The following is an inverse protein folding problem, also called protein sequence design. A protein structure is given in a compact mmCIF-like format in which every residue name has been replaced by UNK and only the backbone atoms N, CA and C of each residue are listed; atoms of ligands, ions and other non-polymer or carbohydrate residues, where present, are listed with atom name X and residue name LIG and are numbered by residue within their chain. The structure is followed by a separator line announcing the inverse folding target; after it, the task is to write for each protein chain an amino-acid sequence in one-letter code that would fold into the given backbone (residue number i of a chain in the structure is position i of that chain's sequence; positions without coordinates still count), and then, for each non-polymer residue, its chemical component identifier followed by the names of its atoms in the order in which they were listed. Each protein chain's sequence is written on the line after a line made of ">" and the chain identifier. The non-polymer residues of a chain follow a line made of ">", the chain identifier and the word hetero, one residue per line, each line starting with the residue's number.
data_IF_263061391029
#
_entry.id   IF_263061391029
#
_cell.length_a   1.000
_cell.length_b   1.000
_cell.length_c   1.000
_cell.angle_alpha   90.00
_cell.angle_beta   90.00
_cell.angle_gamma   90.00
#
_symmetry.space_group_name_H-M   'P 1'
#
loop_
_entity.id
_entity.type
_entity.pdbx_description
1 polymer ?
#
# COMPACT_ATOMS: atom_id res chain seq x y z
N UNK A 1 33.26 -16.28 9.86
CA UNK A 1 34.45 -14.67 10.42
C UNK A 1 33.62 -14.04 11.15
N UNK A 2 34.00 -13.99 12.32
CA UNK A 2 33.34 -12.43 13.62
C UNK A 2 34.08 -11.22 12.67
N UNK A 3 32.94 -10.18 12.27
CA UNK A 3 33.34 -9.24 12.08
C UNK A 3 33.84 -8.46 13.46
N UNK A 4 34.91 -8.07 12.84
CA UNK A 4 35.53 -7.09 14.46
C UNK A 4 35.21 -5.92 14.31
N UNK A 5 35.22 -5.61 15.95
CA UNK A 5 34.46 -4.67 16.45
C UNK A 5 35.39 -3.26 15.62
N UNK A 6 34.12 -2.42 14.91
CA UNK A 6 34.81 -0.80 14.47
C UNK A 6 35.20 -0.97 12.94
N UNK A 7 34.72 -1.91 12.39
CA UNK A 7 35.25 -2.20 10.66
C UNK A 7 33.73 -1.85 10.14
N UNK A 8 33.97 -0.83 8.85
CA UNK A 8 32.88 -1.15 8.22
C UNK A 8 31.55 -1.72 7.47
N UNK A 9 30.82 -2.37 8.23
CA UNK A 9 30.37 -3.06 7.90
C UNK A 9 29.14 -2.93 6.67
N UNK A 10 29.01 -3.66 5.34
CA UNK A 10 28.73 -3.32 3.99
C UNK A 10 27.23 -3.68 4.59
N UNK A 11 26.04 -3.14 4.35
CA UNK A 11 24.54 -3.48 4.77
C UNK A 11 23.94 -4.61 4.36
N UNK A 12 24.19 -5.66 3.29
CA UNK A 12 24.35 -6.69 2.90
C UNK A 12 24.97 -7.81 4.23
N UNK A 13 26.04 -7.49 4.78
CA UNK A 13 26.57 -8.20 5.91
C UNK A 13 25.55 -7.91 7.15
N UNK A 14 25.51 -6.91 7.25
CA UNK A 14 24.71 -6.63 8.57
C UNK A 14 23.12 -7.16 8.76
N UNK A 15 22.82 -7.02 7.36
CA UNK A 15 21.36 -8.10 7.35
C UNK A 15 21.88 -9.64 7.58
N UNK A 16 22.60 -10.29 6.92
CA UNK A 16 23.13 -11.28 7.52
C UNK A 16 23.56 -11.82 8.43
N UNK A 17 23.48 -10.87 9.80
CA UNK A 17 23.94 -10.92 11.26
C UNK A 17 22.85 -10.91 11.82
N UNK A 18 21.69 -10.00 11.16
CA UNK A 18 20.46 -10.15 11.50
C UNK A 18 19.72 -10.83 11.39
N UNK A 19 19.44 -11.52 10.31
CA UNK A 19 18.91 -12.53 9.78
C UNK A 19 19.38 -13.83 9.28
N UNK A 20 20.45 -14.51 10.27
CA UNK A 20 21.37 -15.68 10.02
C UNK A 20 20.59 -16.57 9.11
N UNK A 21 18.94 -16.66 8.54
CA UNK A 21 18.42 -17.65 7.61
C UNK A 21 18.93 -17.04 6.06
N UNK A 22 19.61 -15.87 5.64
CA UNK A 22 20.12 -15.02 4.57
C UNK A 22 21.29 -15.57 4.55
N UNK A 23 22.24 -16.42 5.12
CA UNK A 23 23.29 -16.64 5.16
C UNK A 23 23.66 -17.46 3.50
N UNK A 24 22.27 -18.52 3.31
CA UNK A 24 22.59 -19.16 2.16
C UNK A 24 22.24 -18.53 1.42
N UNK A 25 21.91 -17.61 0.71
CA UNK A 25 21.17 -16.54 -0.15
C UNK A 25 22.36 -15.77 -0.31
N UNK A 26 22.77 -16.14 -1.86
CA UNK A 26 23.89 -14.87 -2.62
C UNK A 26 22.68 -13.36 -2.23
N UNK A 27 23.85 -12.36 -2.71
CA UNK A 27 23.62 -11.16 -2.87
C UNK A 27 22.23 -10.87 -3.44
N UNK A 28 21.38 -10.32 -3.93
CA UNK A 28 20.36 -10.56 -4.74
C UNK A 28 21.22 -9.61 -5.76
N UNK A 29 21.04 -9.66 -6.52
CA UNK A 29 20.78 -8.81 -7.96
C UNK A 29 19.87 -7.25 -8.03
N UNK A 30 20.53 -6.10 -8.36
CA UNK A 30 19.75 -5.01 -8.23
C UNK A 30 18.38 -5.30 -9.59
N UNK A 31 18.07 -6.09 -9.83
CA UNK A 31 16.70 -6.36 -10.83
C UNK A 31 15.87 -7.41 -9.81
N UNK A 32 16.49 -8.28 -9.25
CA UNK A 32 15.68 -8.34 -8.53
C UNK A 32 15.22 -8.30 -7.70
N UNK A 33 16.01 -6.79 -6.70
CA UNK A 33 15.11 -6.18 -5.96
C UNK A 33 14.18 -5.45 -6.48
N UNK A 34 14.31 -4.67 -7.34
CA UNK A 34 13.22 -3.65 -8.12
C UNK A 34 12.23 -4.59 -8.54
N UNK A 35 12.05 -5.95 -9.01
CA UNK A 35 10.75 -6.57 -9.19
C UNK A 35 10.37 -7.07 -8.01
N UNK A 36 11.04 -7.59 -6.86
CA UNK A 36 10.56 -8.01 -5.50
C UNK A 36 9.49 -6.64 -4.83
N UNK A 37 10.55 -5.64 -4.88
CA UNK A 37 9.97 -4.26 -4.57
C UNK A 37 8.51 -3.87 -5.34
N UNK A 38 8.72 -3.57 -6.36
CA UNK A 38 6.90 -3.33 -7.16
C UNK A 38 6.25 -4.45 -6.95
N UNK A 39 6.87 -5.79 -6.92
CA UNK A 39 5.46 -6.60 -7.06
C UNK A 39 4.38 -6.49 -5.34
N UNK A 40 5.76 -6.19 -4.79
CA UNK A 40 4.95 -5.65 -2.95
C UNK A 40 4.42 -4.75 -3.19
N UNK A 41 4.98 -3.23 -3.73
CA UNK A 41 3.80 -2.18 -3.84
C UNK A 41 2.27 -2.73 -4.33
N UNK A 42 2.30 -3.47 -5.66
CA UNK A 42 1.58 -4.02 -6.46
C UNK A 42 0.52 -4.30 -5.77
N UNK A 43 1.04 -5.63 -4.81
CA UNK A 43 0.24 -6.19 -3.80
C UNK A 43 -0.63 -5.06 -2.81
N UNK A 44 0.56 -4.31 -1.99
CA UNK A 44 -0.15 -3.75 -0.98
C UNK A 44 -1.66 -2.62 -1.59
N UNK A 45 -0.96 -2.10 -2.79
CA UNK A 45 -1.94 -1.08 -3.83
C UNK A 45 -3.38 -1.79 -3.87
N UNK A 46 -3.38 -3.63 -4.39
CA UNK A 46 -4.79 -3.78 -4.85
C UNK A 46 -5.00 -4.52 -3.08
N UNK A 47 -4.37 -4.63 -2.01
CA UNK A 47 -5.06 -4.76 -1.10
C UNK A 47 -5.63 -3.33 -0.20
N UNK A 48 -5.28 -2.30 -0.41
CA UNK A 48 -5.28 -0.95 0.17
C UNK A 48 -6.69 -0.56 -0.38
N UNK A 49 -6.94 -0.80 -2.19
CA UNK A 49 -8.38 -0.50 -2.57
C UNK A 49 -9.15 -1.49 -2.48
N UNK A 50 -8.84 -2.78 -2.81
CA UNK A 50 -10.03 -4.11 -2.98
C UNK A 50 -10.57 -4.43 -1.58
N UNK A 51 -9.51 -4.86 -1.08
CA UNK A 51 -9.63 -5.35 0.83
C UNK A 51 -9.78 -4.61 1.97
N UNK A 52 -9.07 -3.35 2.18
CA UNK A 52 -9.07 -2.40 2.93
C UNK A 52 -10.76 -1.74 3.29
N UNK A 53 -11.40 -1.41 2.12
CA UNK A 53 -13.02 -0.82 2.27
C UNK A 53 -13.93 -1.68 2.59
N UNK A 54 -13.59 -3.11 2.57
CA UNK A 54 -14.77 -4.07 2.36
C UNK A 54 -14.69 -4.77 4.19
N UNK A 55 -13.42 -4.39 4.39
CA UNK A 55 -13.07 -4.95 5.92
C UNK A 55 -13.49 -3.57 6.88
N UNK A 56 -13.57 -2.15 6.64
CA UNK A 56 -13.69 -0.84 7.34
C UNK A 56 -14.59 -0.53 6.57
N UNK A 57 -15.59 -0.87 6.47
CA UNK A 57 -16.77 -0.14 5.35
C UNK A 57 -17.37 0.92 6.20
N UNK A 58 -17.71 0.59 7.44
CA UNK A 58 -18.68 1.62 8.03
C UNK A 58 -17.80 2.81 8.23
N UNK A 59 -16.46 2.68 8.55
CA UNK A 59 -15.42 3.94 8.06
C UNK A 59 -15.11 4.62 7.06
N UNK A 60 -15.42 3.82 6.23
CA UNK A 60 -15.26 4.61 5.16
C UNK A 60 -16.83 5.26 4.89
N UNK A 61 -17.91 4.47 4.89
CA UNK A 61 -19.17 5.41 4.86
C UNK A 61 -19.23 6.74 5.66
N UNK A 62 -18.74 6.55 6.52
CA UNK A 62 -18.96 8.04 7.31
C UNK A 62 -17.86 8.96 7.16
N UNK A 63 -16.43 8.70 6.65
CA UNK A 63 -15.51 9.70 6.22
C UNK A 63 -15.78 10.10 4.58
N UNK A 64 -16.75 9.12 4.07
CA UNK A 64 -17.38 9.98 2.74
C UNK A 64 -18.38 10.57 3.26
N UNK A 65 -19.52 10.22 3.98
CA UNK A 65 -20.58 10.90 4.04
C UNK A 65 -20.26 12.65 4.61
N UNK A 66 -19.16 12.56 5.58
CA UNK A 66 -18.57 13.67 6.37
C UNK A 66 -17.74 14.52 4.99
N UNK A 67 -16.87 14.02 4.07
CA UNK A 67 -16.06 14.61 3.30
C UNK A 67 -17.07 15.10 1.96
N UNK A 68 -18.42 14.62 1.89
CA UNK A 68 -19.32 15.30 1.01
C UNK A 68 -20.36 16.04 1.56
N UNK A 69 -20.51 15.97 2.96
CA UNK A 69 -21.21 17.03 3.59
C UNK A 69 -20.57 18.37 3.52
N UNK A 70 -19.10 18.44 3.61
CA UNK A 70 -18.16 19.62 2.92
C UNK A 70 -18.22 20.28 1.52
N UNK A 71 -19.03 19.35 0.60
CA UNK A 71 -19.52 19.79 -0.88
C UNK A 71 -20.46 20.48 -0.93
N UNK A 72 -20.65 22.15 -1.28
CA UNK A 72 -21.81 22.51 -1.40
C UNK A 72 -22.76 22.42 -2.80
N UNK A 73 -22.14 21.77 -3.53
CA UNK A 73 -22.45 21.55 -4.75
C UNK A 73 -23.73 20.36 -4.67
N UNK A 74 -24.69 20.09 -5.27
CA UNK A 74 -25.19 18.80 -5.50
C UNK A 74 -24.65 17.73 -6.72
N UNK A 75 -24.81 16.59 -7.02
CA UNK A 75 -24.65 15.89 -7.01
C UNK A 75 -24.83 15.94 -8.60
N UNK A 76 -25.72 16.85 -9.38
CA UNK A 76 -26.47 17.12 -10.08
C UNK A 76 -25.76 18.41 -10.85
N UNK A 77 -25.05 19.03 -9.91
CA UNK A 77 -24.37 20.45 -10.18
C UNK A 77 -23.31 19.28 -10.71
N UNK A 78 -22.69 18.98 -9.95
CA UNK A 78 -21.24 17.95 -10.43
C UNK A 78 -21.02 17.28 -11.50
N UNK A 79 -22.21 16.66 -12.09
CA UNK A 79 -22.00 15.89 -13.19
C UNK A 79 -22.39 16.60 -14.49
N UNK A 80 -22.59 17.84 -14.63
CA UNK A 80 -22.92 18.46 -15.50
C UNK A 80 -23.67 18.35 -16.36
N UNK A 81 -24.92 17.74 -16.04
CA UNK A 81 -25.99 17.29 -16.95
C UNK A 81 -25.39 15.66 -17.98
N UNK A 82 -24.64 14.77 -17.09
CA UNK A 82 -24.05 13.54 -17.52
C UNK A 82 -25.19 12.82 -16.05
N UNK A 83 -25.18 11.80 -16.66
CA UNK A 83 -25.46 10.71 -15.44
C UNK A 83 -25.14 10.60 -14.23
N UNK A 84 -25.83 10.79 -13.32
CA UNK A 84 -25.29 10.93 -12.07
C UNK A 84 -24.82 9.63 -11.29
N UNK A 85 -23.57 9.25 -11.03
CA UNK A 85 -22.79 8.07 -10.59
C UNK A 85 -23.64 7.50 -9.36
N UNK A 86 -23.44 6.32 -9.28
CA UNK A 86 -24.68 5.30 -8.11
C UNK A 86 -23.75 5.32 -6.83
N UNK A 87 -24.46 5.83 -6.30
CA UNK A 87 -23.20 5.57 -4.92
C UNK A 87 -23.09 4.04 -4.81
N UNK A 88 -21.74 4.00 -4.21
CA UNK A 88 -21.17 2.91 -4.25
C UNK A 88 -21.58 2.34 -3.07
N UNK A 89 -22.02 2.69 -1.79
CA UNK A 89 -22.36 1.84 -0.62
C UNK A 89 -24.55 2.08 -0.79
N UNK A 90 -24.64 2.66 -1.32
CA UNK A 90 -26.30 2.33 -1.97
C UNK A 90 -26.50 0.79 -2.15
N UNK A 91 -26.36 -0.12 -1.72
CA UNK A 91 -26.89 -1.24 -1.96
C UNK A 91 -28.53 -1.57 -1.21
N UNK A 92 -29.28 -0.80 -2.28
CA UNK A 92 -30.81 -1.16 -2.51
C UNK A 92 -30.87 -1.60 -4.32
#
# INVERSE_FOLDING_TARGET
>A
MRVPEGAPVSGWLWLQTKFPQLRKISRPSLGTVAVISTLTLTVFAIYAVGVQPKLNNEYYRQSQAEKRSTIKATREELAQGLPVWKDPFDRK
#
